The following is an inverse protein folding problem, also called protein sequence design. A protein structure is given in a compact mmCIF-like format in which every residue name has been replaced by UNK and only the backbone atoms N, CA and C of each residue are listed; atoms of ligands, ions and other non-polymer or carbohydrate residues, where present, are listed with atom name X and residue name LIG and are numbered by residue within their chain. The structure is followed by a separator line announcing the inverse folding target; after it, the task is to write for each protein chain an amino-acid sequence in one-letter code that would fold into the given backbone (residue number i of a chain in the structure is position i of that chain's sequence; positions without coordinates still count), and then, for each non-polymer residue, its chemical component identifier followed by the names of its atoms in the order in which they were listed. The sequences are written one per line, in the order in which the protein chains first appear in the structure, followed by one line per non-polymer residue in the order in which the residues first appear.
data_IF_096534397683
#
_entry.id   IF_096534397683
#
_cell.length_a   1.000
_cell.length_b   1.000
_cell.length_c   1.000
_cell.angle_alpha   90.00
_cell.angle_beta   90.00
_cell.angle_gamma   90.00
#
_symmetry.space_group_name_H-M   'P 1'
#
loop_
_entity.id
_entity.type
_entity.pdbx_description
1 polymer ?
#
# COMPACT_ATOMS: atom_id res chain seq x y z
N UNK A 1 1.16 20.75 -7.49
CA UNK A 1 0.64 19.78 -6.40
C UNK A 1 1.42 18.32 -6.62
N UNK A 2 1.27 17.49 -5.98
CA UNK A 2 1.99 16.30 -6.36
C UNK A 2 0.95 15.58 -4.62
N UNK A 3 0.24 14.31 -5.53
CA UNK A 3 -0.99 13.71 -4.51
C UNK A 3 -0.87 12.70 -5.20
N UNK A 4 -1.16 10.90 -4.72
CA UNK A 4 -0.94 9.91 -5.59
C UNK A 4 -2.17 9.58 -4.52
N UNK A 5 -2.88 8.89 -5.08
CA UNK A 5 -4.08 8.18 -4.23
C UNK A 5 -3.94 6.57 -5.08
N UNK A 6 -3.67 5.60 -4.53
CA UNK A 6 -3.70 3.69 -4.65
C UNK A 6 -4.44 3.27 -3.99
N UNK A 7 -4.82 2.00 -4.65
CA UNK A 7 -5.46 1.35 -3.89
C UNK A 7 -5.07 -0.47 -4.56
N UNK A 8 -4.93 -1.25 -3.66
CA UNK A 8 -4.31 -2.39 -4.45
C UNK A 8 -4.06 -3.27 -3.47
N UNK A 9 -3.57 -4.86 -3.82
CA UNK A 9 -2.92 -5.74 -3.06
C UNK A 9 -1.18 -5.45 -2.87
N UNK A 10 -0.69 -5.87 -1.61
CA UNK A 10 0.15 -6.02 -1.74
C UNK A 10 0.90 -7.33 -2.13
N UNK A 11 2.04 -7.45 -3.15
CA UNK A 11 2.53 -8.57 -3.76
C UNK A 11 3.59 -9.29 -3.03
N UNK A 12 4.00 -8.84 -1.58
CA UNK A 12 4.79 -9.53 -0.54
C UNK A 12 4.32 -8.79 0.41
N UNK A 13 5.21 -9.52 1.72
CA UNK A 13 5.03 -9.29 3.26
C UNK A 13 6.20 -7.47 2.98
N UNK A 14 5.84 -6.32 3.95
CA UNK A 14 6.31 -5.35 3.65
C UNK A 14 7.76 -5.98 4.30
N UNK A 15 8.71 -5.31 4.19
CA UNK A 15 10.32 -5.01 3.77
C UNK A 15 10.12 -3.76 5.36
N UNK A 16 10.68 -3.93 6.74
CA UNK A 16 10.39 -3.08 7.29
C UNK A 16 12.10 -2.92 7.55
N UNK A 17 12.41 -1.48 8.02
CA UNK A 17 13.73 -1.72 8.60
C UNK A 17 14.31 -0.16 9.38
N UNK A 18 14.95 -0.44 10.66
CA UNK A 18 14.96 1.02 11.47
C UNK A 18 15.79 1.63 10.93
N UNK A 19 16.42 3.03 11.15
CA UNK A 19 16.96 4.05 10.63
C UNK A 19 18.01 3.80 11.49
N UNK A 20 19.39 4.71 11.75
CA UNK A 20 19.85 4.79 12.75
C UNK A 20 19.67 5.77 14.31
N UNK A 21 18.53 6.85 13.82
CA UNK A 21 17.40 7.10 14.84
C UNK A 21 16.52 6.72 15.29
N UNK A 22 16.52 4.92 14.86
CA UNK A 22 15.31 4.44 15.08
C UNK A 22 13.63 4.73 14.62
N UNK A 23 13.81 5.02 13.83
CA UNK A 23 12.98 5.46 13.27
C UNK A 23 12.55 4.33 11.82
N UNK A 24 11.24 3.71 11.96
CA UNK A 24 10.90 2.53 11.09
C UNK A 24 10.57 3.09 9.79
N UNK A 25 11.19 2.77 8.71
CA UNK A 25 10.64 2.65 7.31
C UNK A 25 10.17 1.48 6.70
N UNK A 26 9.18 1.37 6.41
CA UNK A 26 8.66 0.30 5.63
C UNK A 26 8.16 0.23 3.99
N UNK A 27 8.47 -0.42 3.50
CA UNK A 27 8.51 -0.80 1.87
C UNK A 27 7.89 -2.03 1.65
N UNK A 28 6.81 -1.81 0.23
CA UNK A 28 6.17 -2.89 0.04
C UNK A 28 5.51 -2.33 -1.76
N UNK A 29 5.54 -3.18 -2.18
CA UNK A 29 4.89 -3.03 -3.08
C UNK A 29 3.04 -3.59 -3.31
N UNK A 30 2.96 -2.61 -4.39
CA UNK A 30 1.09 -3.28 -4.45
C UNK A 30 0.54 -3.56 -5.99
N UNK A 31 -0.21 -4.36 -6.31
CA UNK A 31 -0.34 -4.57 -7.46
C UNK A 31 -2.00 -4.13 -7.71
N UNK A 32 -2.12 -3.19 -8.67
CA UNK A 32 -3.27 -2.14 -8.70
C UNK A 32 -3.67 -2.69 -10.20
N UNK A 33 -4.53 -3.20 -10.12
CA UNK A 33 -4.75 -3.73 -11.84
C UNK A 33 -5.44 -2.45 -13.08
N UNK A 34 -5.01 -2.71 -13.76
CA UNK A 34 -5.36 -1.26 -14.48
C UNK A 34 -6.35 -1.72 -15.33
N UNK A 35 -7.84 -0.46 -16.15
CA UNK A 35 -8.42 -0.94 -17.08
C UNK A 35 -8.90 -1.31 -17.79
N UNK A 36 -9.37 -2.54 -18.24
CA UNK A 36 -8.71 -3.31 -19.53
C UNK A 36 -10.15 -3.09 -20.27
N UNK A 37 -10.22 -3.11 -22.25
CA UNK A 37 -11.37 -3.22 -22.43
C UNK A 37 -11.30 -4.96 -22.91
N UNK A 38 -12.90 -4.94 -23.06
CA UNK A 38 -13.18 -6.50 -23.40
C UNK A 38 -12.20 -7.12 -23.91
N UNK A 39 -11.83 -8.38 -23.85
CA UNK A 39 -11.05 -8.95 -25.24
C UNK A 39 -9.77 -8.69 -24.66
N UNK A 40 -9.08 -8.18 -24.07
CA UNK A 40 -8.08 -7.77 -23.72
C UNK A 40 -7.66 -8.35 -22.59
N UNK A 41 -5.96 -8.63 -22.94
CA UNK A 41 -5.01 -9.38 -21.81
C UNK A 41 -5.33 -8.48 -20.10
N UNK A 42 -5.53 -9.07 -19.27
CA UNK A 42 -5.50 -8.39 -18.40
C UNK A 42 -4.11 -7.73 -17.67
N UNK A 43 -3.46 -6.85 -17.58
CA UNK A 43 -2.07 -6.00 -16.99
C UNK A 43 -2.61 -5.04 -15.56
N UNK A 44 -1.50 -4.96 -14.95
CA UNK A 44 -1.54 -4.59 -13.47
C UNK A 44 -0.24 -3.45 -13.70
N UNK A 45 -0.02 -2.91 -12.58
CA UNK A 45 0.64 -2.03 -12.46
C UNK A 45 1.50 -2.50 -10.68
N UNK A 46 2.86 -2.04 -10.45
CA UNK A 46 3.11 -2.41 -9.64
C UNK A 46 4.30 -1.25 -8.94
N UNK A 47 3.42 -0.31 -8.72
CA UNK A 47 4.19 0.73 -8.11
C UNK A 47 5.21 0.41 -6.21
N UNK A 48 6.01 1.04 -6.24
CA UNK A 48 6.54 0.35 -4.77
C UNK A 48 6.01 1.95 -4.17
N UNK A 49 6.10 1.27 -2.70
CA UNK A 49 5.50 2.53 -1.93
C UNK A 49 6.46 2.20 -0.30
N UNK A 50 6.98 3.42 0.09
CA UNK A 50 7.73 3.84 1.55
C UNK A 50 7.20 4.71 2.11
N UNK A 51 7.01 4.19 3.17
CA UNK A 51 6.12 5.04 4.39
C UNK A 51 7.34 5.25 5.88
N UNK A 52 7.12 5.92 6.63
CA UNK A 52 8.21 6.45 7.98
C UNK A 52 6.90 6.04 8.76
N UNK A 53 7.95 6.06 10.06
CA UNK A 53 7.69 6.44 11.33
C UNK A 53 6.03 5.58 12.11
N UNK A 54 5.20 5.81 12.37
CA UNK A 54 4.22 5.06 13.13
C UNK A 54 3.83 4.44 11.80
N UNK A 55 3.41 5.44 10.78
CA UNK A 55 2.33 4.25 9.42
C UNK A 55 3.36 3.01 9.23
N UNK A 56 4.55 3.04 9.08
CA UNK A 56 5.81 1.98 8.63
C UNK A 56 5.42 0.84 9.44
N UNK A 57 5.11 1.61 11.25
CA UNK A 57 4.88 0.68 12.32
C UNK A 57 3.62 0.01 12.27
N UNK A 58 2.61 0.70 12.08
CA UNK A 58 0.99 0.19 11.60
C UNK A 58 1.60 -1.14 10.40
N UNK A 59 2.19 -1.03 9.37
CA UNK A 59 2.44 -1.44 8.07
C UNK A 59 3.08 -2.68 8.78
N UNK A 60 4.14 -2.63 9.56
CA UNK A 60 4.35 -4.09 10.08
C UNK A 60 3.68 -4.79 10.64
N UNK A 61 2.80 -4.65 11.58
CA UNK A 61 2.00 -5.45 12.21
C UNK A 61 0.83 -5.62 11.71
N UNK A 62 0.26 -4.87 10.97
CA UNK A 62 -1.08 -5.50 10.21
C UNK A 62 -1.32 -5.67 8.57
N UNK A 63 -0.19 -5.57 7.37
CA UNK A 63 0.15 -6.04 6.70
C UNK A 63 0.85 -6.97 6.18
N UNK A 64 0.52 -7.74 5.37
CA UNK A 64 1.33 -9.34 4.90
C UNK A 64 0.82 -9.14 3.17
N UNK A 65 1.20 -10.24 2.67
CA UNK A 65 0.85 -10.43 1.19
C UNK A 65 -0.68 -10.56 1.10
N UNK A 66 -0.66 -10.01 0.11
CA UNK A 66 -2.05 -9.93 -0.66
C UNK A 66 -3.45 -9.51 -0.16
N UNK A 67 -3.20 -8.57 0.74
CA UNK A 67 -3.87 -7.46 1.59
C UNK A 67 -3.95 -6.72 0.88
N UNK A 68 -5.03 -5.55 1.28
CA UNK A 68 -5.87 -4.55 0.65
C UNK A 68 -5.54 -3.66 0.90
N UNK A 69 -5.07 -2.29 0.59
CA UNK A 69 -4.61 -1.10 0.96
C UNK A 69 -5.10 -0.09 0.05
N UNK A 70 -5.39 1.13 0.67
CA UNK A 70 -5.22 2.41 0.31
C UNK A 70 -4.21 3.26 0.54
N UNK A 71 -3.44 3.64 -0.41
CA UNK A 71 -2.27 4.48 0.11
C UNK A 71 -2.41 5.78 -0.61
N UNK A 72 -2.41 6.89 0.13
CA UNK A 72 -2.40 8.43 0.02
C UNK A 72 -0.87 8.45 -0.16
N UNK A 73 -0.11 9.52 -0.71
CA UNK A 73 0.75 10.31 -0.84
C UNK A 73 1.27 11.12 -1.76
N UNK A 74 2.71 10.95 -2.40
CA UNK A 74 3.40 11.65 -3.39
C UNK A 74 4.27 10.94 -4.58
N UNK A 75 4.29 11.42 -5.24
CA UNK A 75 5.68 10.46 -5.84
C UNK A 75 6.95 11.13 -5.69
N UNK A 76 8.24 10.12 -5.65
CA UNK A 76 9.16 10.80 -5.39
C UNK A 76 9.80 10.12 -6.06
N UNK A 77 11.10 10.81 -7.20
CA UNK A 77 11.99 10.27 -8.03
C UNK A 77 13.28 10.29 -7.42
N UNK A 78 14.06 9.42 -8.14
CA UNK A 78 15.74 9.50 -7.49
C UNK A 78 16.67 8.56 -8.50
N UNK A 79 17.51 8.28 -8.42
CA UNK A 79 18.78 7.81 -9.31
C UNK A 79 19.84 7.02 -8.53
N UNK A 80 20.07 6.54 -9.01
CA UNK A 80 21.92 5.55 -8.33
C UNK A 80 22.20 5.37 -10.17
N UNK A 81 23.77 4.99 -9.18
CA UNK A 81 24.59 4.39 -10.37
C UNK A 81 24.72 3.19 -10.12
N UNK A 82 24.39 2.11 -11.08
CA UNK A 82 24.54 0.58 -11.18
C UNK A 82 26.38 0.15 -10.87
N UNK A 83 25.97 -1.46 -10.87
CA UNK A 83 27.33 -2.08 -10.57
C UNK A 83 28.26 -1.34 -11.99
N UNK A 84 27.33 -1.54 -13.27
CA UNK A 84 28.13 -1.65 -14.72
C UNK A 84 28.23 -0.07 -14.73
N UNK A 85 27.92 0.81 -13.99
CA UNK A 85 27.91 2.31 -14.28
C UNK A 85 27.18 3.05 -14.55
N UNK A 86 25.90 2.44 -15.58
CA UNK A 86 24.51 3.45 -15.58
C UNK A 86 23.66 3.85 -14.98
N UNK A 87 23.14 4.83 -15.04
CA UNK A 87 22.61 5.45 -14.14
C UNK A 87 20.90 5.23 -14.10
N UNK A 88 20.53 4.37 -13.25
CA UNK A 88 18.74 3.72 -13.37
C UNK A 88 18.33 5.02 -12.75
N UNK A 89 17.09 5.38 -12.81
CA UNK A 89 16.01 6.43 -12.44
C UNK A 89 15.07 5.59 -11.79
N UNK A 90 14.77 5.87 -10.27
CA UNK A 90 13.22 5.36 -9.95
C UNK A 90 12.11 5.99 -9.77
N UNK A 91 11.17 6.01 -9.35
CA UNK A 91 10.03 6.43 -9.07
C UNK A 91 9.24 5.60 -8.12
N UNK A 92 9.20 6.38 -6.81
CA UNK A 92 8.34 5.53 -6.05
C UNK A 92 7.20 6.33 -4.75
N UNK A 93 6.54 6.07 -4.49
CA UNK A 93 5.67 6.61 -3.88
C UNK A 93 5.93 6.52 -2.08
N UNK A 94 6.05 8.29 -1.35
CA UNK A 94 6.15 8.21 -0.44
C UNK A 94 4.43 8.64 0.54
N UNK A 95 4.10 7.37 0.96
CA UNK A 95 3.03 7.84 2.11
C UNK A 95 2.81 8.25 3.08
N UNK A 96 2.15 9.06 2.90
CA UNK A 96 1.64 9.85 4.18
C UNK A 96 0.48 9.20 5.20
N UNK A 97 -0.27 8.08 4.18
CA UNK A 97 -1.21 8.14 4.60
C UNK A 97 -1.55 6.37 4.42
N UNK A 98 -1.45 5.33 5.16
CA UNK A 98 -1.81 3.88 4.31
C UNK A 98 -2.98 3.61 5.33
N UNK A 99 -4.51 2.84 4.60
CA UNK A 99 -5.34 2.46 5.11
C UNK A 99 -5.76 1.41 4.97
N UNK A 100 -6.07 0.46 6.09
CA UNK A 100 -5.78 -0.81 5.61
C UNK A 100 -7.32 -1.23 5.32
N UNK A 101 -7.50 -1.60 4.00
CA UNK A 101 -9.07 -1.88 3.88
C UNK A 101 -9.84 -3.38 3.99
N UNK A 102 -9.33 -4.28 4.03
CA UNK A 102 -9.29 -5.63 4.85
C UNK A 102 -8.63 -5.93 6.48
N UNK A 103 -9.26 -6.59 6.99
CA UNK A 103 -9.35 -6.76 8.54
C UNK A 103 -8.00 -8.06 8.18
N UNK A 104 -7.54 -8.22 9.24
CA UNK A 104 -6.56 -9.03 9.21
C UNK A 104 -6.96 -10.30 9.04
N UNK A 105 -8.30 -10.93 9.87
CA UNK A 105 -8.54 -12.33 9.60
C UNK A 105 -9.21 -12.96 8.15
N UNK A 106 -9.23 -11.41 7.77
CA UNK A 106 -10.50 -12.31 6.16
C UNK A 106 -11.46 -12.27 6.60
N UNK A 107 -11.97 -12.54 8.01
CA UNK A 107 -13.02 -13.43 8.17
C UNK A 107 -13.93 -12.42 8.54
N UNK A 108 -14.30 -12.06 8.26
CA UNK A 108 -15.10 -12.04 8.86
C UNK A 108 -15.94 -11.96 9.65
N UNK A 109 -15.93 -11.81 9.26
CA UNK A 109 -16.77 -11.53 9.13
C UNK A 109 -17.24 -11.99 9.53
N UNK A 110 -17.48 -12.37 8.95
CA UNK A 110 -18.50 -12.46 9.37
C UNK A 110 -18.78 -12.19 10.00
N UNK A 111 -18.87 -11.55 10.25
CA UNK A 111 -19.26 -11.50 10.81
C UNK A 111 -19.63 -11.22 11.35
N UNK A 112 -19.31 -10.74 11.39
CA UNK A 112 -19.42 -9.83 12.13
C UNK A 112 -19.84 -9.18 12.12
N UNK A 113 -19.93 -8.90 12.12
CA UNK A 113 -20.06 -8.19 12.72
C UNK A 113 -20.89 -7.66 12.61
N UNK A 114 -21.04 -7.28 12.78
CA UNK A 114 -21.99 -6.35 12.96
C UNK A 114 -21.30 -5.63 12.92
N UNK A 115 -21.71 -5.44 12.80
CA UNK A 115 -21.71 -4.18 13.01
C UNK A 115 -22.25 -3.44 13.78
N UNK A 116 -22.96 -3.94 13.36
CA UNK A 116 -23.48 -3.10 13.83
C UNK A 116 -23.81 -2.23 13.57
N UNK A 117 -24.28 -2.05 13.43
CA UNK A 117 -24.96 -1.95 13.56
C UNK A 117 -24.67 -0.88 12.98
N UNK A 118 -24.88 -0.28 12.78
CA UNK A 118 -24.58 0.25 12.37
C UNK A 118 -23.74 1.60 12.05
N UNK A 119 -23.35 0.85 12.68
CA UNK A 119 -22.38 1.10 12.33
C UNK A 119 -22.16 1.22 11.12
N UNK A 120 -21.60 0.98 10.94
CA UNK A 120 -21.65 0.65 10.46
C UNK A 120 -21.18 0.82 9.58
N UNK A 121 -21.13 0.73 9.01
CA UNK A 121 -20.74 0.97 8.44
C UNK A 121 -20.86 1.21 7.69
N UNK A 122 -20.59 1.77 7.98
CA UNK A 122 -20.08 2.46 7.54
C UNK A 122 -19.63 2.71 7.34
N UNK A 123 -19.94 3.15 7.23
CA UNK A 123 -19.36 2.73 6.94
C UNK A 123 -18.64 2.86 6.20
N UNK A 124 -18.93 2.67 6.46
CA UNK A 124 -18.34 2.58 5.71
C UNK A 124 -18.21 2.95 4.81
N UNK A 125 -18.40 2.76 4.87
CA UNK A 125 -18.68 2.80 4.21
C UNK A 125 -18.18 3.47 3.75
N UNK A 126 -18.01 3.79 3.08
CA UNK A 126 -17.51 4.81 2.79
C UNK A 126 -17.07 4.84 2.38
N UNK A 127 -17.43 4.80 1.89
CA UNK A 127 -16.54 5.08 1.30
C UNK A 127 -15.96 5.24 0.53
N UNK A 128 -15.63 5.82 -0.02
CA UNK A 128 -15.28 6.26 -0.12
C UNK A 128 -14.79 5.90 -0.36
#
# INVERSE_FOLDING_TARGET
MNNVVLIGRLTKDPEVRYTQGQMAVATFTVAIDRPVKQGQEKKADFPRVTCFGRTAENCERFLQKGRKVAVQGRIQTGSYTDKSGQTVYTTDVVANVVEFLEQASGKAPAGQAPLPEGFAQQDNDIPF
#
